data_IF_590275366665
#
_entry.id   IF_590275366665
#
_cell.length_a   1.000
_cell.length_b   1.000
_cell.length_c   1.000
_cell.angle_alpha   90.00
_cell.angle_beta   90.00
_cell.angle_gamma   90.00
#
_symmetry.space_group_name_H-M   'P 1'
#
loop_
_entity.id
_entity.type
_entity.pdbx_description
1 polymer ?
#
# COMPACT_ATOMS: atom_id res chain seq x y z
N UNK A 1 28.82 -5.61 59.51
CA UNK A 1 28.47 -4.49 58.24
C UNK A 1 28.53 -5.59 56.99
N UNK A 2 27.77 -5.95 56.13
CA UNK A 2 26.42 -4.97 55.93
C UNK A 2 25.94 -6.27 55.20
N UNK A 3 24.54 -6.54 55.67
CA UNK A 3 23.49 -7.04 54.72
C UNK A 3 23.36 -6.55 53.32
N UNK A 4 23.16 -7.02 51.99
CA UNK A 4 23.03 -6.20 50.99
C UNK A 4 22.04 -7.02 50.59
N UNK A 5 20.20 -6.69 50.57
CA UNK A 5 18.99 -6.97 50.37
C UNK A 5 18.55 -6.25 48.98
N UNK A 6 18.38 -6.78 47.81
CA UNK A 6 18.01 -7.05 46.61
C UNK A 6 16.55 -7.17 46.32
N UNK A 7 15.71 -5.89 46.65
CA UNK A 7 14.36 -6.13 46.08
C UNK A 7 14.02 -5.83 44.49
N UNK A 8 13.85 -7.08 44.24
CA UNK A 8 13.34 -7.23 42.34
C UNK A 8 11.84 -6.71 42.71
N UNK A 9 11.85 -5.59 42.16
CA UNK A 9 10.33 -5.31 41.57
C UNK A 9 9.84 -5.62 40.37
N UNK A 10 9.16 -7.23 39.97
CA UNK A 10 8.25 -7.45 38.96
C UNK A 10 7.04 -5.91 38.73
N UNK A 11 7.38 -5.39 37.77
CA UNK A 11 6.23 -4.85 37.41
C UNK A 11 5.79 -6.07 36.30
N UNK A 12 4.49 -6.04 36.52
CA UNK A 12 3.38 -7.15 36.16
C UNK A 12 2.83 -6.07 34.76
N UNK A 13 3.74 -6.69 33.59
CA UNK A 13 2.99 -6.08 31.97
C UNK A 13 1.74 -6.03 32.13
N UNK A 14 0.74 -5.43 32.10
CA UNK A 14 -1.05 -5.39 31.52
C UNK A 14 -1.18 -6.77 30.70
N UNK A 15 -2.12 -7.28 31.01
CA UNK A 15 -2.46 -8.46 29.76
C UNK A 15 -2.60 -8.00 28.37
N UNK A 16 -1.80 -7.87 27.31
CA UNK A 16 -1.80 -7.51 25.74
C UNK A 16 -3.12 -8.10 25.70
N UNK A 17 -4.08 -6.74 25.13
CA UNK A 17 -5.25 -7.32 24.83
C UNK A 17 -5.02 -8.10 23.57
N UNK A 18 -5.35 -9.19 23.55
CA UNK A 18 -5.79 -9.95 22.33
C UNK A 18 -6.06 -9.21 21.33
N UNK A 19 -5.15 -8.34 20.01
CA UNK A 19 -6.40 -7.99 19.11
C UNK A 19 -6.81 -9.00 18.37
N UNK A 20 -8.40 -8.96 18.66
CA UNK A 20 -9.07 -9.63 17.84
C UNK A 20 -8.89 -9.59 17.02
N UNK A 21 -8.43 -10.18 15.57
CA UNK A 21 -8.22 -10.12 14.34
C UNK A 21 -9.31 -9.94 13.78
N UNK A 22 -10.20 -9.13 12.84
CA UNK A 22 -11.58 -9.17 12.63
C UNK A 22 -10.93 -9.82 11.54
N UNK A 23 -11.92 -10.79 11.41
CA UNK A 23 -12.36 -11.70 9.64
C UNK A 23 -12.07 -10.98 8.37
N UNK A 24 -11.38 -10.94 8.04
CA UNK A 24 -11.10 -10.16 6.57
C UNK A 24 -11.79 -11.14 5.70
N UNK A 25 -12.78 -10.86 5.36
CA UNK A 25 -14.10 -11.45 4.06
C UNK A 25 -12.63 -11.11 1.96
N UNK A 26 -12.11 -11.81 2.10
CA UNK A 26 -11.47 -12.01 0.96
C UNK A 26 -10.56 -13.48 0.48
N UNK A 27 -9.88 -13.75 -0.64
CA UNK A 27 -9.50 -14.83 -1.15
C UNK A 27 -8.17 -15.36 0.08
N UNK A 28 -7.63 -16.22 0.41
CA UNK A 28 -6.55 -16.47 1.26
C UNK A 28 -5.59 -15.85 0.60
N UNK A 29 -4.29 -15.89 2.34
CA UNK A 29 -2.57 -14.77 1.56
C UNK A 29 -2.44 -15.93 0.86
N UNK A 30 -2.03 -15.19 -0.53
CA UNK A 30 -0.90 -15.41 -1.45
C UNK A 30 0.00 -16.33 -0.51
N UNK A 31 0.72 -17.66 -1.27
CA UNK A 31 1.91 -18.39 -0.46
C UNK A 31 2.96 -18.27 -1.75
N UNK A 32 4.03 -17.73 -0.90
CA UNK A 32 5.45 -17.28 -1.77
C UNK A 32 5.93 -18.29 -3.06
N UNK A 33 6.03 -18.06 -4.16
CA UNK A 33 6.29 -16.82 -4.69
C UNK A 33 5.22 -15.80 -5.02
N UNK A 34 4.25 -15.79 -5.15
CA UNK A 34 2.91 -15.30 -5.58
C UNK A 34 2.36 -14.16 -4.55
N UNK A 35 2.31 -13.19 -5.36
CA UNK A 35 1.88 -12.01 -4.43
C UNK A 35 0.66 -11.45 -4.62
N UNK A 36 -0.28 -12.05 -5.45
CA UNK A 36 -1.77 -11.58 -5.00
C UNK A 36 -2.66 -12.95 -5.43
N UNK A 37 -3.58 -13.30 -4.60
CA UNK A 37 -4.62 -14.39 -5.44
C UNK A 37 -5.93 -13.86 -5.60
N UNK A 38 -6.62 -14.39 -6.35
CA UNK A 38 -8.01 -13.70 -7.02
C UNK A 38 -8.94 -14.57 -6.75
N UNK A 39 -10.03 -14.36 -6.71
CA UNK A 39 -11.44 -14.92 -7.23
C UNK A 39 -11.91 -14.73 -8.28
N UNK A 40 -12.94 -15.83 -8.89
CA UNK A 40 -13.58 -15.18 -9.92
C UNK A 40 -14.53 -14.34 -10.06
N UNK A 41 -14.95 -13.88 -8.70
CA UNK A 41 -15.58 -12.60 -8.65
C UNK A 41 -14.79 -11.66 -8.59
N UNK A 42 -13.86 -11.44 -8.74
CA UNK A 42 -13.17 -10.44 -8.40
C UNK A 42 -12.16 -10.12 -7.22
N UNK A 43 -12.12 -10.43 -6.18
CA UNK A 43 -12.02 -10.46 -5.28
C UNK A 43 -10.58 -10.73 -5.31
N UNK A 44 -9.81 -9.59 -4.44
CA UNK A 44 -8.05 -9.57 -4.58
C UNK A 44 -7.48 -9.86 -2.85
N UNK A 45 -6.50 -10.41 -2.37
CA UNK A 45 -5.78 -10.41 -1.43
C UNK A 45 -4.06 -10.19 -2.33
N UNK A 46 -3.76 -9.30 -1.14
CA UNK A 46 -2.38 -9.51 -1.67
C UNK A 46 -1.66 -9.20 -0.90
N UNK A 47 0.02 -9.83 -0.93
CA UNK A 47 1.20 -9.47 -0.10
C UNK A 47 1.65 -8.23 0.53
N UNK A 48 1.38 -7.85 1.79
CA UNK A 48 2.52 -6.68 2.28
C UNK A 48 3.38 -7.39 2.51
N UNK A 49 4.68 -6.48 2.51
CA UNK A 49 6.01 -6.54 2.21
C UNK A 49 6.30 -6.38 3.34
N UNK A 50 7.19 -6.38 4.52
CA UNK A 50 8.02 -5.80 5.61
C UNK A 50 9.18 -5.88 5.39
N UNK A 51 9.71 -4.28 5.43
CA UNK A 51 11.20 -3.73 5.17
C UNK A 51 11.59 -4.56 6.05
N UNK A 52 12.96 -4.57 5.54
CA UNK A 52 14.34 -5.12 6.02
C UNK A 52 15.34 -4.18 6.25
N UNK A 53 15.14 -2.84 5.33
CA UNK A 53 15.91 -1.72 5.62
C UNK A 53 14.72 -0.66 5.02
N UNK A 54 14.97 0.49 5.57
CA UNK A 54 14.43 2.11 5.16
C UNK A 54 14.46 2.16 3.71
N UNK A 55 13.10 2.60 3.53
CA UNK A 55 13.15 3.46 1.94
C UNK A 55 13.43 4.47 1.47
N UNK A 56 14.52 5.04 0.56
CA UNK A 56 14.60 6.44 0.29
C UNK A 56 13.30 6.98 -0.28
N UNK A 57 13.17 7.77 -0.10
CA UNK A 57 11.56 8.51 -0.86
C UNK A 57 11.81 9.10 -1.69
N UNK A 58 12.57 9.30 -2.74
CA UNK A 58 13.30 10.29 -3.87
C UNK A 58 12.48 9.57 -4.88
N UNK A 59 11.43 8.27 -5.38
CA UNK A 59 10.61 8.34 -6.43
C UNK A 59 11.62 7.69 -7.48
N UNK A 60 12.69 6.99 -7.30
CA UNK A 60 13.31 5.85 -7.89
C UNK A 60 12.89 4.71 -7.18
N UNK A 61 13.05 3.50 -7.82
CA UNK A 61 12.68 2.45 -7.13
C UNK A 61 14.26 1.40 -7.61
N UNK A 62 14.91 1.10 -6.68
CA UNK A 62 16.08 0.53 -6.65
C UNK A 62 16.90 0.27 -5.85
N UNK A 63 15.84 -0.18 -4.54
CA UNK A 63 16.11 -0.57 -3.24
C UNK A 63 15.79 -2.32 -3.07
N UNK A 64 16.27 -3.06 -2.83
CA UNK A 64 16.45 -4.21 -2.50
C UNK A 64 15.17 -5.18 -2.74
N UNK A 65 13.77 -4.48 -2.01
CA UNK A 65 12.89 -4.91 -1.56
C UNK A 65 12.00 -4.52 -3.37
N UNK A 66 12.12 -4.04 -4.38
CA UNK A 66 11.85 -4.18 -5.57
C UNK A 66 12.51 -5.16 -6.58
N UNK A 67 13.50 -5.75 -6.20
CA UNK A 67 14.37 -6.68 -6.89
C UNK A 67 14.55 -8.09 -6.40
N UNK A 68 14.25 -8.34 -4.90
CA UNK A 68 13.82 -9.21 -4.40
C UNK A 68 12.50 -9.97 -3.99
N UNK A 69 11.36 -9.22 -4.39
CA UNK A 69 9.80 -8.94 -4.19
C UNK A 69 9.00 -8.61 -5.72
N UNK A 70 8.74 -9.55 -6.03
CA UNK A 70 7.69 -9.25 -6.97
C UNK A 70 6.90 -8.70 -7.11
N UNK A 71 6.18 -7.30 -7.94
CA UNK A 71 5.18 -6.41 -7.77
C UNK A 71 3.85 -7.08 -8.28
N UNK A 72 2.71 -6.67 -7.76
CA UNK A 72 1.33 -7.49 -7.74
C UNK A 72 0.89 -6.66 -9.47
N UNK A 73 0.12 -7.08 -9.71
CA UNK A 73 -0.44 -6.22 -11.42
C UNK A 73 -2.04 -6.46 -11.24
N UNK A 74 -1.81 -6.17 -12.79
CA UNK A 74 -3.65 -7.10 -12.99
C UNK A 74 -4.50 -5.83 -12.71
N UNK A 75 -4.68 -5.01 -12.38
CA UNK A 75 -5.48 -3.97 -12.53
C UNK A 75 -6.50 -4.23 -13.09
N UNK A 76 -7.90 -3.93 -12.70
CA UNK A 76 -9.23 -4.34 -13.61
C UNK A 76 -9.80 -2.58 -13.63
N UNK A 77 -10.16 -2.41 -14.56
CA UNK A 77 -11.02 -1.57 -15.64
C UNK A 77 -11.98 -1.09 -14.52
N UNK A 78 -12.61 0.11 -14.24
CA UNK A 78 -14.02 0.72 -13.51
C UNK A 78 -14.23 1.22 -14.79
N UNK A 79 -13.74 1.93 -15.95
CA UNK A 79 -14.21 2.53 -16.63
C UNK A 79 -12.88 2.48 -17.72
N UNK A 80 -13.32 2.59 -19.24
CA UNK A 80 -14.87 2.42 -20.19
C UNK A 80 -15.51 1.08 -19.78
N UNK A 81 -14.40 -0.13 -19.87
CA UNK A 81 -14.72 -1.20 -19.83
C UNK A 81 -14.82 -1.87 -18.23
N UNK A 82 -16.39 -1.82 -17.59
CA UNK A 82 -15.66 -2.06 -16.02
C UNK A 82 -15.86 -3.88 -15.94
N UNK A 83 -15.16 -4.16 -15.54
CA UNK A 83 -14.44 -5.86 -15.46
C UNK A 83 -13.21 -6.03 -16.43
N UNK A 84 -13.12 -5.70 -17.61
CA UNK A 84 -11.89 -5.78 -18.03
C UNK A 84 -10.48 -5.67 -17.68
N UNK A 85 -9.37 -6.42 -18.05
CA UNK A 85 -7.81 -6.03 -17.75
C UNK A 85 -7.82 -4.80 -17.88
N UNK A 86 -7.05 -3.77 -17.00
CA UNK A 86 -5.99 -2.67 -17.15
C UNK A 86 -5.50 -2.70 -18.98
N UNK A 87 -5.93 -1.76 -19.15
CA UNK A 87 -5.15 -1.13 -20.85
C UNK A 87 -3.46 -0.92 -20.86
N UNK A 88 -3.19 -0.39 -19.61
CA UNK A 88 -1.66 0.01 -19.00
C UNK A 88 -1.24 -0.70 -18.20
N UNK A 89 0.06 -1.43 -18.43
CA UNK A 89 0.40 -2.14 -17.10
C UNK A 89 0.65 -1.21 -16.27
N UNK A 90 0.49 -1.67 -14.82
CA UNK A 90 1.17 -1.31 -13.65
C UNK A 90 1.41 -2.29 -12.50
N UNK A 91 2.96 -2.06 -12.23
CA UNK A 91 3.60 -2.54 -11.12
C UNK A 91 3.17 -1.85 -9.49
N UNK A 92 3.03 -2.81 -8.64
CA UNK A 92 2.57 -1.80 -7.16
C UNK A 92 3.16 -3.08 -6.52
N UNK A 93 3.85 -2.45 -5.12
CA UNK A 93 3.92 -2.62 -4.30
C UNK A 93 3.27 -2.17 -3.02
N UNK A 94 3.26 -3.40 -2.11
CA UNK A 94 2.53 -2.67 -0.64
C UNK A 94 3.89 -3.04 0.67
N UNK A 95 4.46 -2.22 0.98
CA UNK A 95 5.42 -2.54 2.11
C UNK A 95 4.82 -1.73 3.00
N UNK A 96 5.85 -1.85 4.38
CA UNK A 96 5.54 -1.55 5.81
C UNK A 96 6.52 -1.93 6.73
N UNK A 97 7.01 -0.94 7.10
CA UNK A 97 7.25 -0.74 8.59
C UNK A 97 7.03 -0.81 9.26
N UNK A 98 7.30 -0.60 11.20
CA UNK A 98 7.09 -0.51 12.29
C UNK A 98 6.01 0.49 12.79
N UNK A 99 5.56 2.00 11.63
CA UNK A 99 5.30 3.20 11.93
C UNK A 99 4.38 3.64 10.56
N UNK A 100 4.71 3.05 9.13
CA UNK A 100 4.61 3.07 7.77
C UNK A 100 4.06 2.11 6.96
N UNK A 101 2.96 2.25 6.20
CA UNK A 101 2.75 1.54 5.02
C UNK A 101 2.69 2.60 3.95
N UNK A 102 3.44 1.66 3.27
CA UNK A 102 4.18 2.15 1.83
C UNK A 102 3.59 1.72 0.72
N UNK A 103 3.15 2.83 -0.18
CA UNK A 103 2.77 2.61 -1.50
C UNK A 103 3.78 2.36 -3.15
N UNK A 104 3.97 1.17 -3.49
CA UNK A 104 5.31 2.10 -4.68
C UNK A 104 4.45 1.44 -6.02
N UNK A 105 4.52 2.33 -7.09
CA UNK A 105 4.08 2.09 -7.97
C UNK A 105 5.11 2.49 -9.27
N UNK A 106 4.63 1.18 -10.48
CA UNK A 106 5.30 1.97 -11.47
C UNK A 106 4.67 2.04 -13.02
N UNK A 107 3.84 3.00 -12.93
CA UNK A 107 3.18 3.10 -14.49
C UNK A 107 3.80 2.64 -15.54
N UNK A 108 3.14 2.27 -16.29
CA UNK A 108 3.66 2.25 -17.50
C UNK A 108 2.38 2.74 -18.41
N UNK A 109 2.87 3.42 -19.76
CA UNK A 109 1.60 4.76 -20.49
C UNK A 109 2.77 4.42 -21.84
N UNK A 110 1.60 3.70 -22.90
CA UNK A 110 2.03 3.70 -23.89
C UNK A 110 2.15 5.03 -24.70
N UNK A 111 1.26 6.25 -24.16
CA UNK A 111 1.36 7.31 -24.64
C UNK A 111 2.60 7.85 -24.53
N UNK A 112 3.30 9.09 -25.20
CA UNK A 112 4.52 9.77 -24.57
C UNK A 112 4.18 10.84 -23.81
N UNK A 113 5.32 11.13 -23.11
CA UNK A 113 5.38 11.94 -22.28
C UNK A 113 4.34 13.56 -22.44
N UNK A 114 4.44 14.49 -23.32
CA UNK A 114 3.33 15.26 -24.06
C UNK A 114 2.10 14.79 -23.84
N UNK A 115 1.86 13.68 -23.73
CA UNK A 115 -0.03 13.49 -23.68
C UNK A 115 -0.16 13.42 -22.11
N UNK A 116 0.93 13.43 -21.73
CA UNK A 116 0.22 13.29 -19.85
C UNK A 116 -0.58 14.44 -19.72
N UNK A 117 -1.86 14.73 -18.79
CA UNK A 117 -1.95 15.08 -17.98
C UNK A 117 -1.63 15.12 -16.79
N UNK A 118 -0.59 16.04 -16.28
CA UNK A 118 -0.34 16.32 -15.32
C UNK A 118 -0.27 17.97 -14.91
N UNK A 119 -1.32 18.57 -14.52
CA UNK A 119 -0.75 20.29 -14.52
C UNK A 119 -1.46 20.66 -13.31
N UNK A 120 -1.56 19.98 -12.41
CA UNK A 120 -1.81 20.32 -10.86
C UNK A 120 -0.88 19.88 -10.29
N UNK A 121 -0.46 20.70 -8.94
CA UNK A 121 0.48 20.99 -8.36
C UNK A 121 0.45 21.32 -6.66
N UNK A 122 -0.56 21.80 -6.71
CA UNK A 122 -1.66 22.05 -5.52
C UNK A 122 -1.98 21.10 -4.85
N UNK A 123 -1.55 21.44 -3.55
CA UNK A 123 -1.83 20.21 -2.40
C UNK A 123 -3.13 20.23 -2.21
N UNK A 124 -3.75 19.57 -1.93
CA UNK A 124 -5.02 18.64 -1.33
C UNK A 124 -5.99 19.82 -2.69
N UNK A 125 -6.49 19.74 -3.59
CA UNK A 125 -7.00 19.86 -4.57
C UNK A 125 -7.96 18.91 -5.50
N UNK A 126 -9.10 19.51 -5.23
CA UNK A 126 -10.19 18.33 -6.35
C UNK A 126 -9.55 18.06 -7.52
N UNK A 127 -9.13 18.91 -8.35
CA UNK A 127 -7.99 18.96 -9.87
C UNK A 127 -7.08 17.93 -10.29
N UNK A 128 -6.52 17.32 -8.54
CA UNK A 128 -5.56 16.00 -9.22
C UNK A 128 -6.27 15.25 -9.43
N UNK A 129 -7.54 14.31 -9.22
CA UNK A 129 -8.02 13.62 -9.67
C UNK A 129 -8.56 13.69 -11.15
N UNK A 130 -8.50 14.72 -11.66
CA UNK A 130 -9.12 14.97 -13.01
C UNK A 130 -7.63 15.27 -14.02
N UNK A 131 -6.80 14.86 -12.94
CA UNK A 131 -4.96 14.40 -14.19
C UNK A 131 -4.95 13.09 -13.83
N UNK A 132 -3.92 12.81 -14.84
CA UNK A 132 -2.77 11.19 -14.84
C UNK A 132 -2.37 10.85 -13.39
N UNK A 133 -3.10 9.95 -12.70
CA UNK A 133 -2.98 10.00 -11.08
C UNK A 133 -2.79 8.42 -10.71
N UNK A 134 -2.34 8.36 -9.74
CA UNK A 134 -2.18 6.94 -8.44
C UNK A 134 -2.97 7.42 -7.70
N UNK A 135 -4.17 6.60 -7.07
CA UNK A 135 -4.87 6.38 -5.68
C UNK A 135 -4.77 5.54 -4.96
N UNK A 136 -4.82 5.34 -3.69
CA UNK A 136 -5.44 4.43 -2.54
C UNK A 136 -6.18 4.49 -1.82
N UNK A 137 -7.09 3.59 -1.07
CA UNK A 137 -8.06 4.29 -0.36
C UNK A 137 -7.74 2.97 0.70
N UNK A 138 -7.90 3.36 1.86
CA UNK A 138 -7.63 2.48 3.33
C UNK A 138 -8.17 2.70 4.10
N UNK A 139 -9.31 1.46 3.94
CA UNK A 139 -10.24 1.14 4.90
C UNK A 139 -9.24 0.02 6.50
N UNK A 140 -9.14 1.05 7.47
CA UNK A 140 -8.16 0.88 8.60
C UNK A 140 -9.03 0.15 9.82
N UNK A 141 -10.11 0.37 9.79
CA UNK A 141 -10.90 -0.30 10.55
C UNK A 141 -12.01 -1.47 10.29
N UNK A 142 -11.80 -1.46 9.17
CA UNK A 142 -12.80 -2.81 8.18
C UNK A 142 -14.54 -2.50 8.19
N UNK A 143 -15.09 -1.42 8.17
CA UNK A 143 -16.15 -0.97 8.48
C UNK A 143 -17.30 -0.78 7.01
N UNK A 144 -15.80 -0.93 6.12
CA UNK A 144 -16.35 -0.94 4.68
C UNK A 144 -17.38 0.33 4.45
N UNK A 145 -17.24 1.41 5.47
CA UNK A 145 -17.48 3.02 5.53
C UNK A 145 -16.87 3.82 5.25
N UNK A 146 -15.32 3.70 6.08
CA UNK A 146 -14.85 5.46 6.30
C UNK A 146 -13.23 3.97 5.46
N UNK A 147 -12.85 5.14 5.25
CA UNK A 147 -11.72 5.25 4.91
C UNK A 147 -10.59 6.11 4.71
N UNK A 148 -9.18 6.04 4.70
CA UNK A 148 -8.47 7.76 3.89
C UNK A 148 -7.98 6.98 2.68
N UNK A 149 -8.11 8.25 1.76
CA UNK A 149 -7.86 8.20 0.53
C UNK A 149 -6.77 9.03 -0.12
N UNK A 150 -5.08 8.30 -0.25
CA UNK A 150 -4.25 8.80 -0.87
C UNK A 150 -4.23 9.27 -1.90
N UNK A 151 -3.88 10.18 -2.85
CA UNK A 151 -3.20 10.53 -4.48
C UNK A 151 -1.97 11.03 -5.28
N UNK A 152 -1.60 10.58 -6.05
CA UNK A 152 -0.22 11.53 -6.21
C UNK A 152 -0.43 11.42 -7.83
N UNK A 153 0.24 12.16 -8.57
CA UNK A 153 0.55 12.19 -9.74
C UNK A 153 1.88 11.95 -10.47
N UNK A 154 2.11 11.67 -11.53
CA UNK A 154 4.10 11.93 -12.06
C UNK A 154 4.86 13.33 -11.44
N UNK A 155 3.97 14.35 -11.36
CA UNK A 155 5.09 15.65 -10.84
C UNK A 155 5.21 15.59 -9.51
N UNK A 156 4.84 14.24 -8.71
CA UNK A 156 4.51 14.22 -7.18
C UNK A 156 3.63 15.28 -6.30
N UNK A 157 2.64 15.78 -6.80
CA UNK A 157 1.47 16.70 -6.08
C UNK A 157 0.82 15.18 -5.43
N UNK A 158 -0.15 15.70 -4.31
CA UNK A 158 -0.56 14.97 -3.07
C UNK A 158 -2.08 15.80 -2.77
N UNK A 159 -2.93 14.65 -2.45
CA UNK A 159 -3.59 14.95 -1.72
C UNK A 159 -4.48 14.05 -0.81
N UNK A 160 -4.68 14.24 0.26
CA UNK A 160 -5.07 13.43 1.19
C UNK A 160 -6.11 13.24 2.29
#
# INVERSE_FOLDING_TARGET
MLASSALLLAVAAPPAHARQLTAIDGPPAPVAPAVITRTSSGQATVRAIKLAAPLTLDGVLDEPVYKNEAPFGGLIQVAPDAGAPATERSDLWISYDDRNIYLSCRCYDSAPPEKWIANELRRDTGGLRNNDHVGVLFDTFYDRRSGFAFYTNPLGARAD
#
